data_IF_749793955281
#
_entry.id   IF_749793955281
#
_cell.length_a   1.000
_cell.length_b   1.000
_cell.length_c   1.000
_cell.angle_alpha   90.00
_cell.angle_beta   90.00
_cell.angle_gamma   90.00
#
_symmetry.space_group_name_H-M   'P 1'
#
loop_
_entity.id
_entity.type
_entity.pdbx_description
1 polymer ?
#
# COMPACT_ATOMS: atom_id res chain seq x y z
N UNK A 1 -5.75 1.36 24.28
CA UNK A 1 -5.49 1.32 23.08
C UNK A 1 -6.23 1.22 21.44
N UNK A 2 -6.41 2.57 20.98
CA UNK A 2 -7.21 2.72 19.91
C UNK A 2 -6.31 2.04 18.40
N UNK A 3 -6.56 1.03 18.23
CA UNK A 3 -6.08 0.15 17.41
C UNK A 3 -6.00 1.18 15.81
N UNK A 4 -5.18 1.76 15.18
CA UNK A 4 -6.34 2.08 13.95
C UNK A 4 -6.18 1.12 13.05
N UNK A 5 -7.79 0.83 12.53
CA UNK A 5 -8.07 0.00 12.01
C UNK A 5 -7.36 0.14 10.22
N UNK A 6 -6.27 -0.20 9.81
CA UNK A 6 -6.21 -0.60 8.55
C UNK A 6 -7.24 -1.30 7.97
N UNK A 7 -8.25 -0.55 7.61
CA UNK A 7 -9.67 -1.38 6.93
C UNK A 7 -8.69 -0.82 5.14
N UNK A 8 -8.86 -2.03 5.03
CA UNK A 8 -8.03 -2.10 3.10
C UNK A 8 -8.69 -1.63 2.12
N UNK A 9 -9.95 -2.05 2.45
CA UNK A 9 -11.70 -1.46 1.60
C UNK A 9 -11.62 0.17 1.93
N UNK A 10 -10.60 0.70 2.90
CA UNK A 10 -10.82 2.70 3.43
C UNK A 10 -9.42 2.96 1.95
N UNK A 11 -8.79 2.15 2.43
CA UNK A 11 -7.21 3.00 1.05
C UNK A 11 -7.48 2.31 -0.31
N UNK A 12 -8.41 0.74 -0.80
CA UNK A 12 -8.85 1.24 -1.66
C UNK A 12 -10.03 1.99 -2.04
N UNK A 13 -10.96 2.75 -1.19
CA UNK A 13 -11.78 3.59 -1.53
C UNK A 13 -11.12 4.81 -1.62
N UNK A 14 -10.26 5.32 -1.09
CA UNK A 14 -9.68 6.95 -0.76
C UNK A 14 -8.81 6.83 -2.27
N UNK A 15 -8.24 5.96 -2.61
CA UNK A 15 -7.06 6.05 -4.06
C UNK A 15 -8.36 5.93 -5.12
N UNK A 16 -9.50 5.21 -4.89
CA UNK A 16 -10.81 5.51 -6.08
C UNK A 16 -11.20 6.62 -6.15
N UNK A 17 -11.30 7.20 -5.06
CA UNK A 17 -12.09 8.38 -5.05
C UNK A 17 -10.81 9.39 -5.74
N UNK A 18 -9.60 9.88 -5.43
CA UNK A 18 -8.69 10.26 -6.11
C UNK A 18 -8.39 10.54 -7.63
N UNK A 19 -8.77 9.25 -7.76
CA UNK A 19 -8.54 8.75 -9.68
C UNK A 19 -9.46 8.08 -10.45
N UNK A 20 -10.96 7.88 -10.01
CA UNK A 20 -11.59 6.47 -10.85
C UNK A 20 -13.29 7.29 -10.81
N UNK A 21 -13.77 7.23 -9.51
CA UNK A 21 -14.83 7.43 -8.41
C UNK A 21 -15.15 8.50 -8.34
N UNK A 22 -16.10 8.86 -8.08
CA UNK A 22 -17.25 10.36 -7.84
C UNK A 22 -17.54 10.10 -6.49
N UNK A 23 -17.97 9.29 -5.88
CA UNK A 23 -18.58 8.87 -4.65
C UNK A 23 -18.16 7.33 -4.15
N UNK A 24 -18.49 7.42 -2.54
CA UNK A 24 -18.19 6.04 -2.07
C UNK A 24 -19.41 5.39 -2.06
N UNK A 25 -20.61 5.80 -2.95
CA UNK A 25 -21.28 4.95 -3.20
C UNK A 25 -21.50 3.67 -4.90
N UNK A 26 -20.88 4.45 -5.24
CA UNK A 26 -20.21 4.00 -6.22
C UNK A 26 -19.32 2.62 -6.14
N UNK A 27 -18.71 2.45 -5.02
CA UNK A 27 -17.75 1.54 -4.38
C UNK A 27 -18.63 0.13 -3.57
N UNK A 28 -19.70 0.75 -2.67
CA UNK A 28 -20.77 -0.29 -2.11
C UNK A 28 -21.03 -1.22 -2.71
N UNK A 29 -21.08 -2.18 -3.93
CA UNK A 29 -21.35 -3.29 -4.26
C UNK A 29 -20.35 -4.18 -4.65
N UNK A 30 -18.99 -3.20 -4.82
CA UNK A 30 -17.99 -4.06 -4.99
C UNK A 30 -17.02 -4.91 -3.69
N UNK A 31 -16.82 -5.82 -4.04
CA UNK A 31 -15.86 -6.60 -2.95
C UNK A 31 -14.59 -6.35 -3.15
N UNK A 32 -13.72 -6.18 -1.39
CA UNK A 32 -12.20 -5.47 -2.23
C UNK A 32 -11.15 -5.78 -3.00
N UNK A 33 -11.56 -7.01 -3.42
CA UNK A 33 -10.88 -8.09 -4.85
C UNK A 33 -11.23 -7.21 -6.01
N UNK A 34 -12.55 -6.56 -5.76
CA UNK A 34 -13.01 -6.21 -7.25
C UNK A 34 -12.09 -4.55 -7.17
N UNK A 35 -12.63 -3.82 -6.18
CA UNK A 35 -11.87 -2.50 -5.98
C UNK A 35 -10.32 -2.74 -6.33
N UNK A 36 -9.73 -3.81 -5.68
CA UNK A 36 -8.31 -4.10 -5.86
C UNK A 36 -7.71 -4.28 -7.51
N UNK A 37 -8.74 -4.56 -8.23
CA UNK A 37 -8.70 -4.78 -9.60
C UNK A 37 -8.97 -3.43 -10.12
N UNK A 38 -10.33 -2.73 -9.59
CA UNK A 38 -9.99 -1.43 -10.89
C UNK A 38 -8.91 -0.87 -10.66
N UNK A 39 -8.86 -0.68 -8.81
CA UNK A 39 -7.62 -0.11 -8.97
C UNK A 39 -6.23 -0.36 -9.00
N UNK A 40 -5.79 -1.84 -9.99
CA UNK A 40 -4.61 -2.31 -10.37
C UNK A 40 -5.22 -1.54 -11.99
N UNK A 41 -6.20 -1.77 -13.08
CA UNK A 41 -6.46 -1.00 -14.16
C UNK A 41 -6.45 0.65 -14.41
N UNK A 42 -6.59 1.22 -13.50
CA UNK A 42 -6.28 2.64 -13.38
C UNK A 42 -4.36 2.39 -12.98
N UNK A 43 -3.87 2.18 -12.29
CA UNK A 43 -2.45 1.99 -12.29
C UNK A 43 -1.85 1.56 -13.62
N UNK A 44 -2.29 0.65 -13.97
CA UNK A 44 -1.09 -0.43 -14.51
C UNK A 44 -0.29 0.90 -15.67
N UNK A 45 -1.32 1.70 -16.28
CA UNK A 45 -0.64 2.98 -17.10
C UNK A 45 0.23 3.62 -15.87
N UNK A 46 0.27 3.94 -15.48
CA UNK A 46 0.48 5.65 -14.59
C UNK A 46 1.71 4.89 -14.43
N UNK A 47 2.67 6.20 -13.74
CA UNK A 47 3.84 6.46 -13.00
C UNK A 47 3.17 6.74 -11.32
N UNK A 48 3.10 6.15 -10.26
CA UNK A 48 2.32 6.52 -9.05
C UNK A 48 3.85 6.26 -8.15
N UNK A 49 3.93 7.00 -6.98
CA UNK A 49 4.43 6.87 -5.40
C UNK A 49 3.26 7.03 -4.24
N UNK A 50 2.99 5.69 -4.11
CA UNK A 50 1.95 5.48 -2.90
C UNK A 50 2.36 5.18 -1.32
N UNK A 51 2.11 6.19 -0.05
CA UNK A 51 2.85 5.47 1.02
C UNK A 51 1.67 5.61 1.50
N UNK A 52 2.27 4.09 2.45
CA UNK A 52 1.43 3.68 3.25
C UNK A 52 2.02 4.09 4.77
N UNK A 53 0.93 4.37 5.29
CA UNK A 53 1.87 4.96 6.76
C UNK A 53 1.65 3.98 7.76
N UNK A 54 2.13 3.74 8.64
CA UNK A 54 1.90 2.82 10.03
C UNK A 54 0.96 1.93 9.85
N UNK A 55 1.77 0.79 8.97
CA UNK A 55 1.08 -0.30 8.33
C UNK A 55 1.48 -1.62 9.58
N UNK A 56 0.06 -1.81 10.14
CA UNK A 56 0.17 -3.21 11.32
C UNK A 56 -0.08 -4.12 11.37
N UNK A 57 -0.78 -4.59 10.25
CA UNK A 57 -1.18 -5.80 9.45
C UNK A 57 -0.96 -6.35 8.33
N UNK A 58 -0.58 -8.11 8.10
CA UNK A 58 -0.06 -8.37 6.91
C UNK A 58 -1.05 -8.40 6.04
N UNK A 59 -2.26 -8.98 6.13
CA UNK A 59 -3.44 -9.44 5.44
C UNK A 59 -4.09 -8.28 4.95
N UNK A 60 -3.41 -6.70 5.00
CA UNK A 60 -3.96 -5.57 4.33
C UNK A 60 -2.88 -5.06 3.15
N UNK A 61 -1.80 -5.98 3.42
CA UNK A 61 -0.58 -5.89 2.37
C UNK A 61 -0.81 -7.24 0.92
N UNK A 62 -1.71 -8.06 1.39
CA UNK A 62 -1.86 -8.95 0.61
C UNK A 62 -2.65 -8.51 -0.50
N UNK A 63 -3.81 -7.94 0.00
CA UNK A 63 -5.40 -7.11 -1.00
C UNK A 63 -4.24 -6.22 -1.89
N UNK A 64 -3.28 -5.08 -1.19
CA UNK A 64 -3.21 -3.91 -1.64
C UNK A 64 -1.97 -4.50 -3.06
N UNK A 65 -1.46 -5.65 -2.70
CA UNK A 65 -0.26 -6.06 -3.52
C UNK A 65 -0.59 -6.74 -4.81
N UNK A 66 -1.61 -6.83 -5.20
CA UNK A 66 -2.47 -7.36 -6.47
C UNK A 66 -3.14 -5.86 -6.92
N UNK A 67 -3.22 -4.90 -6.46
CA UNK A 67 -3.82 -3.65 -6.84
C UNK A 67 -2.26 -2.98 -7.34
N UNK A 68 -1.25 -2.83 -6.60
CA UNK A 68 -0.11 -2.19 -6.33
C UNK A 68 1.19 -2.71 -7.38
N UNK A 69 1.48 -3.66 -7.17
CA UNK A 69 2.32 -4.61 -8.06
C UNK A 69 2.09 -4.22 -9.37
N UNK A 70 2.48 -3.93 -10.32
CA UNK A 70 2.48 -4.42 -12.11
C UNK A 70 3.85 -5.14 -12.35
N UNK A 71 2.75 -5.76 -13.24
CA UNK A 71 3.70 -7.24 -13.85
C UNK A 71 4.70 -6.38 -14.95
N UNK A 72 4.44 -5.48 -15.17
CA UNK A 72 5.45 -4.71 -15.87
C UNK A 72 6.48 -3.32 -15.60
N UNK A 73 7.61 -3.29 -15.85
CA UNK A 73 8.44 -2.77 -15.40
C UNK A 73 8.09 -0.96 -15.30
N UNK A 74 7.59 -0.69 -14.51
CA UNK A 74 6.94 0.88 -14.04
C UNK A 74 8.02 1.72 -13.08
N UNK A 75 8.15 2.66 -13.61
CA UNK A 75 8.96 3.52 -12.26
C UNK A 75 8.10 3.95 -11.39
N UNK A 76 7.10 3.25 -11.22
CA UNK A 76 6.37 3.04 -9.63
C UNK A 76 6.77 2.70 -8.69
N UNK A 77 6.30 3.11 -7.37
CA UNK A 77 7.16 2.32 -6.01
C UNK A 77 5.75 2.87 -5.08
N UNK A 78 6.20 1.62 -3.91
CA UNK A 78 5.59 1.51 -2.88
C UNK A 78 6.16 1.75 -1.69
N UNK A 79 5.95 3.02 -0.90
CA UNK A 79 7.14 3.27 0.31
C UNK A 79 5.42 3.07 1.56
N UNK A 80 6.32 1.97 1.94
CA UNK A 80 5.37 1.67 3.34
C UNK A 80 6.58 1.67 4.73
N UNK A 81 5.56 2.85 5.58
CA UNK A 81 6.43 3.02 6.98
C UNK A 81 5.51 1.92 8.20
N UNK A 82 6.41 1.59 8.99
CA UNK A 82 5.50 0.65 9.93
C UNK A 82 6.73 0.74 11.46
N UNK A 83 6.21 0.31 12.63
CA UNK A 83 6.33 0.22 13.67
C UNK A 83 7.00 -1.48 13.98
N UNK A 84 6.49 -1.89 13.62
CA UNK A 84 7.07 -3.46 13.24
C UNK A 84 7.51 -4.08 12.38
N UNK A 85 8.90 -4.37 13.03
CA UNK A 85 10.06 -5.10 11.88
C UNK A 85 9.16 -6.56 11.24
N UNK A 86 8.98 -7.38 12.21
CA UNK A 86 8.09 -8.66 11.46
C UNK A 86 7.06 -8.04 10.63
N UNK A 87 6.83 -7.12 10.40
CA UNK A 87 5.41 -6.60 9.34
C UNK A 87 6.76 -6.42 8.14
N UNK A 88 7.28 -5.42 8.48
CA UNK A 88 8.53 -5.63 7.16
C UNK A 88 9.11 -6.13 6.75
N UNK A 89 9.60 -7.09 7.38
CA UNK A 89 10.37 -8.28 6.84
C UNK A 89 9.25 -9.48 6.11
N UNK A 90 8.12 -9.50 6.26
CA UNK A 90 6.89 -10.64 5.72
C UNK A 90 6.41 -9.91 4.81
N UNK A 91 6.39 -8.42 4.36
CA UNK A 91 6.17 -7.89 3.64
C UNK A 91 7.08 -7.63 2.55
N UNK A 92 8.88 -7.32 2.71
CA UNK A 92 9.82 -8.02 1.92
C UNK A 92 9.57 -9.24 1.19
N UNK A 93 9.32 -10.05 1.97
CA UNK A 93 9.21 -11.82 1.79
C UNK A 93 8.81 -11.65 0.55
N UNK A 94 7.96 -11.10 0.46
CA UNK A 94 5.81 -11.33 -0.50
C UNK A 94 6.19 -10.67 -1.94
N UNK A 95 7.57 -9.60 -1.87
CA UNK A 95 7.86 -9.26 -3.19
C UNK A 95 8.33 -9.69 -3.60
N UNK A 96 8.31 -10.45 -5.17
CA UNK A 96 8.34 -11.44 -6.20
C UNK A 96 9.80 -10.46 -6.67
N UNK A 97 9.83 -9.45 -6.94
CA UNK A 97 10.91 -8.67 -7.64
C UNK A 97 11.96 -8.19 -6.68
N UNK A 98 13.14 -8.21 -6.76
CA UNK A 98 14.46 -7.68 -5.90
C UNK A 98 13.52 -7.16 -4.46
N UNK A 99 14.18 -8.52 -3.49
CA UNK A 99 13.80 -8.77 -1.73
C UNK A 99 13.30 -7.22 -1.38
N UNK A 100 12.48 -6.91 -1.60
CA UNK A 100 11.51 -5.32 -0.85
C UNK A 100 12.90 -4.56 0.17
N UNK A 101 13.04 -3.18 -0.41
CA UNK A 101 14.37 -2.79 0.24
C UNK A 101 13.50 -1.93 1.58
N UNK A 102 14.10 -2.87 2.67
CA UNK A 102 13.94 -2.51 4.25
C UNK A 102 14.62 -1.10 4.60
N UNK A 103 14.33 -0.53 5.02
CA UNK A 103 15.06 1.15 5.45
C UNK A 103 15.01 0.58 7.43
N UNK A 104 16.18 0.81 7.80
CA UNK A 104 15.58 0.58 9.45
C UNK A 104 16.00 1.83 9.53
N UNK A 105 15.23 3.00 10.56
CA UNK A 105 15.31 4.24 11.05
C UNK A 105 16.12 4.52 12.00
N UNK A 106 17.16 5.16 12.09
CA UNK A 106 18.00 5.11 13.09
C UNK A 106 17.99 6.06 13.73
N UNK A 107 18.06 5.91 15.38
CA UNK A 107 18.43 7.37 15.77
C UNK A 107 19.25 8.21 15.34
N UNK A 108 18.52 9.62 15.82
CA UNK A 108 19.55 11.34 15.52
C UNK A 108 20.92 10.97 15.72
N UNK A 109 21.56 11.33 15.74
CA UNK A 109 23.10 11.77 15.62
C UNK A 109 22.97 13.23 16.79
N UNK A 110 24.23 13.25 17.75
CA UNK A 110 24.00 14.82 18.22
C UNK A 110 24.28 16.10 17.69
N UNK A 111 24.57 15.88 16.77
CA UNK A 111 25.11 16.63 15.88
C UNK A 111 23.22 17.20 14.56
N UNK A 112 22.75 16.35 15.01
CA UNK A 112 21.32 16.14 13.98
C UNK A 112 20.46 16.76 14.69
N UNK A 113 20.13 17.70 16.05
CA UNK A 113 19.50 17.95 16.76
C UNK A 113 19.49 19.90 17.06
#
# INVERSE_FOLDING_TARGET
>A
MVGKDFRTRKILEDLLLQHVCRAKDDMAPFSDSDLAQKLYQCLQSKRFLIVLDDVCFTDAWECLRIALLSQEPTASRVLLTTRDVGVADKIASLSADDKGFIHRMRFLNPDEG
#
